data_IF_275528425905
#
_entry.id   IF_275528425905
#
_cell.length_a   1.000
_cell.length_b   1.000
_cell.length_c   1.000
_cell.angle_alpha   90.00
_cell.angle_beta   90.00
_cell.angle_gamma   90.00
#
_symmetry.space_group_name_H-M   'P 1'
#
loop_
_entity.id
_entity.type
_entity.pdbx_description
1 polymer ?
#
# COMPACT_ATOMS: atom_id res chain seq x y z
N UNK A 1 18.57 4.16 -20.37
CA UNK A 1 19.47 4.61 -18.75
C UNK A 1 17.97 4.41 -17.97
N UNK A 2 18.14 3.00 -17.58
CA UNK A 2 16.97 2.50 -16.68
C UNK A 2 16.96 3.43 -15.56
N UNK A 3 16.64 4.24 -15.19
CA UNK A 3 16.19 4.98 -13.70
C UNK A 3 15.37 3.35 -13.19
N UNK A 4 16.07 2.87 -12.38
CA UNK A 4 16.24 2.39 -11.27
C UNK A 4 15.13 2.81 -10.48
N UNK A 5 13.98 2.67 -11.03
CA UNK A 5 13.29 3.07 -9.74
C UNK A 5 13.39 2.51 -8.38
N UNK A 6 14.03 3.32 -7.32
CA UNK A 6 14.95 3.40 -5.94
C UNK A 6 12.95 3.11 -5.26
N UNK A 7 13.01 2.13 -5.34
CA UNK A 7 11.82 1.70 -4.33
C UNK A 7 11.97 2.41 -2.94
N UNK A 8 11.48 3.47 -2.34
CA UNK A 8 11.65 3.74 -1.00
C UNK A 8 11.18 2.56 -0.09
N UNK A 9 12.40 2.31 0.68
CA UNK A 9 11.65 1.25 1.70
C UNK A 9 10.98 1.14 2.69
N UNK A 10 10.08 0.78 3.00
CA UNK A 10 9.17 0.74 4.45
C UNK A 10 10.05 1.11 5.62
N UNK A 11 11.38 0.78 5.65
CA UNK A 11 12.80 1.32 6.87
C UNK A 11 13.14 2.20 7.05
N UNK A 12 12.55 3.46 5.45
CA UNK A 12 13.53 4.37 5.16
C UNK A 12 12.33 5.52 5.58
N UNK A 13 10.95 5.08 5.28
CA UNK A 13 9.20 5.79 5.84
C UNK A 13 9.41 5.89 7.14
N UNK A 14 10.09 4.91 7.91
CA UNK A 14 9.72 4.55 9.31
C UNK A 14 10.91 5.16 10.07
N UNK A 15 12.16 5.12 9.44
CA UNK A 15 13.22 5.79 9.89
C UNK A 15 12.40 7.71 9.52
N UNK A 16 12.24 8.26 9.06
CA UNK A 16 11.82 9.40 8.53
C UNK A 16 10.57 9.84 9.60
N UNK A 17 9.85 9.05 10.00
CA UNK A 17 8.80 9.11 10.77
C UNK A 17 9.40 9.41 11.91
N UNK A 18 10.34 8.62 12.34
CA UNK A 18 10.78 8.68 13.85
C UNK A 18 11.69 9.80 13.96
N UNK A 19 12.29 10.41 13.11
CA UNK A 19 13.22 11.64 12.77
C UNK A 19 12.31 12.78 13.18
N UNK A 20 10.93 13.13 12.54
CA UNK A 20 10.20 14.05 12.24
C UNK A 20 9.23 14.62 13.53
N UNK A 21 9.31 13.26 14.65
CA UNK A 21 8.45 13.37 15.20
C UNK A 21 9.49 13.57 16.58
N UNK A 22 10.49 13.35 16.80
CA UNK A 22 11.85 14.04 17.47
C UNK A 22 11.67 15.66 18.25
N UNK A 23 11.54 16.17 19.14
CA UNK A 23 11.74 17.55 19.41
C UNK A 23 12.81 18.11 18.71
N UNK A 24 12.88 19.42 18.57
CA UNK A 24 11.56 20.33 18.70
C UNK A 24 10.34 20.56 18.28
N UNK A 25 10.49 19.72 16.93
CA UNK A 25 8.71 20.16 16.07
C UNK A 25 7.71 19.03 16.52
N UNK A 26 8.29 17.57 17.12
CA UNK A 26 7.15 16.61 17.51
C UNK A 26 5.97 16.72 16.08
N UNK A 27 6.46 16.48 14.65
CA UNK A 27 5.54 16.32 13.75
C UNK A 27 5.19 15.12 13.99
N UNK A 28 3.40 14.97 13.23
CA UNK A 28 2.84 13.64 13.69
C UNK A 28 2.55 13.32 12.05
N UNK A 29 2.11 12.52 11.43
CA UNK A 29 1.41 12.10 10.32
C UNK A 29 0.21 13.01 10.40
N UNK A 30 -0.95 12.96 11.04
CA UNK A 30 -2.41 13.43 11.16
C UNK A 30 -1.86 14.96 11.50
N UNK A 31 -0.73 15.52 11.97
CA UNK A 31 -0.29 16.98 11.66
C UNK A 31 -0.56 17.68 10.82
N UNK A 32 0.53 17.10 9.95
CA UNK A 32 1.11 17.76 8.74
C UNK A 32 -0.16 17.57 8.10
N UNK A 33 -1.17 16.07 7.66
CA UNK A 33 -1.96 16.41 6.86
C UNK A 33 -3.36 17.13 7.74
N UNK A 34 -3.59 17.14 8.41
CA UNK A 34 -4.35 18.65 9.16
C UNK A 34 -3.90 20.01 8.37
N UNK A 35 -2.61 20.46 8.60
CA UNK A 35 -1.98 21.53 7.80
C UNK A 35 -2.09 21.63 6.67
N UNK A 36 -2.09 20.13 5.61
CA UNK A 36 -2.66 20.68 4.18
C UNK A 36 -3.68 21.18 3.81
N UNK A 37 -4.71 19.86 4.89
CA UNK A 37 -6.55 19.99 4.80
C UNK A 37 -6.45 21.84 5.12
N UNK A 38 -6.35 22.39 6.13
CA UNK A 38 -6.34 23.61 6.27
C UNK A 38 -6.02 24.47 5.33
N UNK A 39 -5.08 24.77 4.40
CA UNK A 39 -4.55 25.39 3.70
C UNK A 39 -5.02 25.30 2.19
N UNK A 40 -5.17 24.37 1.68
CA UNK A 40 -5.19 23.55 0.47
C UNK A 40 -6.61 22.39 0.63
N UNK A 41 -7.71 23.17 1.07
CA UNK A 41 -9.07 22.56 1.31
C UNK A 41 -9.33 21.81 -0.05
N UNK A 42 -9.37 21.85 -1.22
CA UNK A 42 -9.93 21.56 -2.64
C UNK A 42 -8.96 20.56 -3.37
N UNK A 43 -7.81 20.30 -2.92
CA UNK A 43 -7.03 19.38 -3.43
C UNK A 43 -6.10 18.25 -2.47
N UNK A 44 -7.17 18.00 -1.15
CA UNK A 44 -6.49 17.14 0.01
C UNK A 44 -7.98 16.75 0.74
N UNK A 45 -7.74 15.45 0.62
CA UNK A 45 -9.25 13.92 0.63
C UNK A 45 -9.09 13.92 2.24
N UNK A 46 -10.33 14.17 2.73
CA UNK A 46 -10.44 13.56 3.86
C UNK A 46 -9.77 12.29 4.07
N UNK A 47 -9.70 11.98 5.46
CA UNK A 47 -9.57 10.51 5.80
C UNK A 47 -9.06 10.98 7.88
N UNK A 48 -10.08 9.63 8.15
CA UNK A 48 -9.91 9.77 9.68
C UNK A 48 -9.20 9.03 10.05
N UNK A 49 -7.87 8.38 9.67
CA UNK A 49 -7.22 7.31 10.00
C UNK A 49 -5.82 7.79 9.16
N UNK A 50 -4.60 7.47 9.81
CA UNK A 50 -3.55 8.14 9.18
C UNK A 50 -2.85 6.74 9.38
N UNK A 51 -2.18 6.41 8.44
CA UNK A 51 -0.96 5.30 8.44
C UNK A 51 0.64 5.24 8.44
N UNK A 52 0.78 4.84 8.58
CA UNK A 52 2.84 4.99 8.20
C UNK A 52 3.14 5.55 6.72
N UNK A 53 2.15 4.36 5.97
CA UNK A 53 2.44 4.79 4.71
C UNK A 53 1.67 6.41 4.23
N UNK A 54 0.70 6.49 5.05
CA UNK A 54 0.33 7.84 4.66
C UNK A 54 1.63 9.36 4.23
N UNK A 55 2.75 9.27 5.10
CA UNK A 55 3.89 9.81 4.62
C UNK A 55 4.65 9.77 3.58
N UNK A 56 3.86 8.49 2.66
CA UNK A 56 4.57 8.26 1.04
C UNK A 56 3.47 9.47 0.21
N UNK A 57 2.57 9.43 0.58
CA UNK A 57 1.43 10.13 -0.13
C UNK A 57 1.75 12.00 0.08
N UNK A 58 2.40 11.97 1.71
CA UNK A 58 3.10 13.78 2.27
C UNK A 58 3.92 14.48 1.09
N UNK A 59 4.92 13.08 1.27
CA UNK A 59 5.98 13.51 0.66
C UNK A 59 6.15 13.71 -0.66
N UNK A 60 5.33 13.01 -1.55
CA UNK A 60 5.06 13.07 -3.06
C UNK A 60 4.04 14.20 -3.19
N UNK A 61 3.10 14.65 -2.67
CA UNK A 61 2.45 16.08 -2.48
C UNK A 61 3.45 17.22 -2.19
N UNK A 62 4.18 17.48 -1.40
CA UNK A 62 4.82 18.51 -0.68
C UNK A 62 6.14 18.33 -1.86
N UNK A 63 6.48 17.68 -2.45
CA UNK A 63 7.56 17.80 -3.57
C UNK A 63 7.21 17.97 -4.86
N UNK A 64 5.08 18.08 -5.02
CA UNK A 64 4.63 18.42 -6.24
C UNK A 64 4.61 17.08 -7.38
N UNK A 65 5.12 15.68 -7.07
CA UNK A 65 4.79 14.52 -7.39
C UNK A 65 3.03 14.51 -7.65
N UNK A 66 2.43 14.29 -7.00
CA UNK A 66 0.82 14.82 -6.90
C UNK A 66 0.71 15.60 -6.66
N UNK A 67 -0.95 16.13 -7.54
CA UNK A 67 -1.26 17.02 -7.22
C UNK A 67 -2.47 17.31 -6.29
N UNK A 68 -2.74 16.22 -5.82
CA UNK A 68 -3.68 16.03 -4.90
C UNK A 68 -2.92 15.27 -3.44
N UNK A 69 -3.47 15.12 -2.67
CA UNK A 69 -3.31 14.64 -1.53
C UNK A 69 -3.89 13.59 -1.09
N UNK A 70 -4.24 12.89 -1.08
CA UNK A 70 -4.98 11.37 -1.11
C UNK A 70 -4.11 10.26 -0.10
N UNK A 71 -4.59 9.49 0.38
CA UNK A 71 -4.56 8.56 1.35
C UNK A 71 -3.72 7.72 0.72
N UNK A 72 -3.02 6.79 0.44
CA UNK A 72 -1.81 6.26 0.47
C UNK A 72 -2.90 4.51 0.10
N UNK A 73 -3.30 4.25 0.82
CA UNK A 73 -4.67 3.12 1.00
C UNK A 73 -5.29 3.23 -0.69
N UNK A 74 -6.04 4.35 -0.17
CA UNK A 74 -6.71 4.59 -1.49
C UNK A 74 -6.37 4.77 -2.76
N UNK A 75 -4.82 5.04 -2.92
CA UNK A 75 -3.99 4.58 -4.28
C UNK A 75 -4.02 3.39 -4.41
N UNK A 76 -3.61 2.91 -3.25
CA UNK A 76 -3.48 1.34 -3.62
C UNK A 76 -4.39 0.53 -4.20
N UNK A 77 -5.78 1.06 -3.14
CA UNK A 77 -7.19 0.24 -3.91
C UNK A 77 -7.37 0.98 -5.14
N UNK A 78 -7.33 2.04 -5.91
CA UNK A 78 -7.38 2.25 -7.14
C UNK A 78 -6.45 1.50 -8.35
N UNK A 79 -5.18 0.96 -7.68
CA UNK A 79 -4.45 0.66 -8.60
C UNK A 79 -4.83 -1.13 -8.84
N UNK A 80 -5.20 -1.58 -7.52
CA UNK A 80 -5.94 -3.04 -7.35
C UNK A 80 -6.80 -3.28 -8.23
N UNK A 81 -7.72 -1.97 -8.06
CA UNK A 81 -9.01 -2.43 -9.17
C UNK A 81 -8.26 -2.11 -10.78
N UNK A 82 -7.35 -1.27 -10.97
CA UNK A 82 -6.72 -1.30 -12.50
C UNK A 82 -6.23 -2.88 -12.57
N UNK A 83 -5.45 -3.36 -11.71
CA UNK A 83 -4.71 -4.48 -11.91
C UNK A 83 -5.91 -5.91 -11.91
N UNK A 84 -6.71 -5.84 -11.33
CA UNK A 84 -7.47 -6.80 -11.63
C UNK A 84 -8.57 -6.71 -13.16
N UNK A 85 -9.04 -5.43 -13.53
CA UNK A 85 -9.14 -5.26 -14.90
C UNK A 85 -8.30 -5.68 -15.67
N UNK A 86 -6.97 -5.52 -15.39
CA UNK A 86 -6.42 -6.13 -16.68
C UNK A 86 -6.04 -7.37 -16.76
N UNK A 87 -6.01 -8.03 -15.82
CA UNK A 87 -6.05 -9.55 -15.61
C UNK A 87 -7.48 -10.14 -16.13
N UNK A 88 -7.99 -9.83 -16.14
CA UNK A 88 -10.02 -10.31 -16.45
C UNK A 88 -9.99 -9.91 -18.06
N UNK A 89 -9.27 -8.49 -18.53
CA UNK A 89 -9.08 -8.72 -19.91
C UNK A 89 -8.07 -9.62 -20.29
N UNK A 90 -7.20 -9.98 -19.75
CA UNK A 90 -6.50 -11.07 -20.26
C UNK A 90 -6.76 -11.98 -20.16
N UNK A 91 -8.08 -12.69 -19.74
CA UNK A 91 -8.91 -13.68 -20.00
C UNK A 91 -8.78 -14.07 -18.50
N UNK A 92 -8.00 -14.20 -17.53
CA UNK A 92 -8.14 -14.58 -16.14
C UNK A 92 -9.39 -14.37 -15.30
N UNK A 93 -9.64 -15.35 -14.40
CA UNK A 93 -11.21 -15.28 -14.19
C UNK A 93 -10.64 -15.98 -12.60
N UNK A 94 -11.14 -15.31 -11.43
CA UNK A 94 -10.80 -15.76 -9.92
C UNK A 94 -12.48 -15.93 -9.47
N UNK A 95 -11.69 -17.07 -8.82
CA UNK A 95 -12.93 -17.65 -7.78
C UNK A 95 -13.15 -16.60 -6.50
N UNK A 96 -14.07 -16.88 -5.88
CA UNK A 96 -14.28 -16.06 -4.76
C UNK A 96 -12.63 -16.16 -3.31
N UNK A 97 -12.57 -17.50 -3.40
CA UNK A 97 -11.60 -18.08 -2.36
C UNK A 97 -10.18 -17.12 -2.83
N UNK A 98 -9.97 -17.16 -4.79
CA UNK A 98 -8.96 -16.51 -4.76
C UNK A 98 -8.92 -14.80 -4.73
N UNK A 99 -9.84 -14.40 -5.03
CA UNK A 99 -10.26 -12.93 -4.67
C UNK A 99 -9.90 -12.28 -2.78
N UNK A 100 -10.49 -13.67 -2.17
CA UNK A 100 -10.65 -13.21 -1.02
C UNK A 100 -8.78 -12.85 -0.76
N UNK A 101 -8.23 -13.56 -1.03
CA UNK A 101 -6.81 -13.40 -0.82
C UNK A 101 -6.22 -12.39 -1.54
N UNK A 102 -6.51 -12.11 -2.77
CA UNK A 102 -5.31 -11.37 -3.19
C UNK A 102 -5.88 -9.56 -2.52
N UNK A 103 -7.57 -9.61 -2.35
CA UNK A 103 -7.98 -8.47 -1.79
C UNK A 103 -7.56 -8.43 -0.25
N UNK A 104 -7.34 -9.33 0.53
CA UNK A 104 -6.56 -9.45 1.83
C UNK A 104 -4.92 -9.13 1.48
N UNK A 105 -4.20 -9.54 0.35
CA UNK A 105 -2.99 -8.93 0.15
C UNK A 105 -2.96 -7.59 -0.14
N UNK A 106 -3.93 -7.17 -0.94
CA UNK A 106 -4.27 -5.90 -1.31
C UNK A 106 -4.23 -4.55 -0.13
N UNK A 107 -5.03 -5.36 0.67
CA UNK A 107 -5.17 -4.15 2.32
C UNK A 107 -4.22 -4.11 3.12
N UNK A 108 -3.12 -5.28 3.23
CA UNK A 108 -1.46 -5.64 3.85
C UNK A 108 -0.87 -4.10 3.09
N UNK A 109 -0.47 -4.21 2.02
CA UNK A 109 -0.05 -3.58 0.93
C UNK A 109 -0.43 -1.88 1.14
N UNK A 110 -1.84 -1.84 1.11
CA UNK A 110 -2.29 -0.31 1.42
C UNK A 110 -1.51 0.21 2.76
N UNK A 111 -1.54 -0.87 4.20
CA UNK A 111 -0.91 -0.30 4.96
C UNK A 111 0.42 -0.43 6.07
N UNK A 112 1.63 -1.60 5.10
CA UNK A 112 2.28 -1.80 4.96
C UNK A 112 3.65 -1.20 3.53
N UNK A 113 3.02 -0.63 2.48
CA UNK A 113 3.52 -0.70 0.98
C UNK A 113 4.12 -1.70 0.83
N UNK A 114 3.93 -2.96 1.52
CA UNK A 114 4.43 -4.29 0.47
C UNK A 114 4.23 -5.64 1.80
N UNK A 115 3.70 -6.61 0.78
CA UNK A 115 3.62 -8.04 1.49
C UNK A 115 4.71 -8.81 1.42
N UNK A 116 5.05 -9.49 2.01
CA UNK A 116 6.13 -10.64 2.31
C UNK A 116 4.91 -11.95 2.46
N UNK A 117 5.75 -13.21 2.05
CA UNK A 117 5.23 -14.28 2.35
C UNK A 117 5.06 -15.02 3.49
N UNK A 118 5.86 -13.88 4.59
CA UNK A 118 5.69 -14.47 6.38
C UNK A 118 4.25 -13.56 6.80
N UNK A 119 3.88 -12.61 6.11
CA UNK A 119 2.63 -11.79 6.29
C UNK A 119 1.30 -12.88 6.25
N UNK A 120 1.39 -13.68 5.02
CA UNK A 120 0.23 -15.19 5.18
C UNK A 120 0.43 -15.44 6.71
N UNK A 121 1.22 -16.01 7.63
CA UNK A 121 1.51 -16.44 8.50
C UNK A 121 0.91 -15.41 9.94
N UNK A 122 -0.06 -14.74 9.29
CA UNK A 122 -0.69 -13.92 10.48
C UNK A 122 -2.16 -13.67 10.02
N UNK A 123 -2.79 -13.60 11.11
CA UNK A 123 -4.62 -13.22 10.87
C UNK A 123 -4.58 -12.01 9.73
N UNK A 124 -6.04 -12.12 8.90
CA UNK A 124 -7.29 -13.12 8.93
C UNK A 124 -6.28 -14.41 7.55
N UNK A 125 -5.24 -13.95 7.00
CA UNK A 125 -4.59 -15.38 6.45
C UNK A 125 -4.44 -16.76 7.28
N UNK A 126 -4.25 -16.70 8.45
CA UNK A 126 -4.03 -18.37 9.19
C UNK A 126 -5.65 -18.66 9.24
N UNK A 127 -6.33 -17.79 9.37
CA UNK A 127 -8.04 -18.62 8.85
C UNK A 127 -8.23 -19.50 8.27
N UNK A 128 -7.62 -19.24 7.12
CA UNK A 128 -7.47 -20.09 5.59
C UNK A 128 -6.26 -20.99 5.67
N UNK A 129 -5.60 -20.96 6.45
CA UNK A 129 -4.39 -22.06 6.55
C UNK A 129 -2.98 -21.39 6.14
N UNK A 130 -3.25 -19.93 6.35
CA UNK A 130 -1.70 -19.05 6.13
C UNK A 130 -0.91 -19.45 4.89
N UNK A 131 0.23 -19.52 5.29
CA UNK A 131 0.95 -20.17 3.57
C UNK A 131 0.73 -20.88 2.69
N UNK A 132 0.67 -22.12 3.46
CA UNK A 132 -0.20 -23.43 2.67
C UNK A 132 -1.43 -23.58 2.29
N UNK A 133 -2.67 -22.16 2.78
CA UNK A 133 -3.55 -22.09 2.21
C UNK A 133 -4.11 -21.29 1.07
N UNK A 134 -2.88 -20.60 1.12
CA UNK A 134 -2.33 -19.66 0.04
C UNK A 134 -1.99 -20.50 -1.39
N UNK A 135 -0.94 -21.29 -1.13
CA UNK A 135 -0.38 -22.31 -2.42
C UNK A 135 -1.41 -22.89 -3.12
N UNK A 136 -2.49 -23.62 -1.45
CA UNK A 136 -3.53 -24.74 -2.10
C UNK A 136 -4.70 -23.90 -3.00
N UNK A 137 -4.86 -22.47 -2.77
CA UNK A 137 -6.24 -21.69 -3.02
C UNK A 137 -5.70 -21.34 -4.37
N UNK A 138 -4.18 -20.50 -4.47
CA UNK A 138 -3.69 -19.78 -5.59
C UNK A 138 -2.77 -20.44 -6.28
N UNK A 139 -2.08 -21.16 -6.35
CA UNK A 139 -1.32 -22.78 -6.73
C UNK A 139 0.29 -22.25 -5.99
N UNK A 140 1.05 -23.02 -7.44
CA UNK A 140 2.39 -22.82 -6.88
C UNK A 140 3.60 -21.67 -6.88
N UNK A 141 2.63 -20.51 -7.56
CA UNK A 141 3.06 -19.20 -7.77
C UNK A 141 3.12 -18.18 -6.92
N UNK A 142 2.74 -18.23 -6.36
CA UNK A 142 2.15 -17.29 -4.95
C UNK A 142 3.42 -16.82 -4.65
N UNK A 143 5.02 -16.55 -4.33
CA UNK A 143 5.71 -16.03 -4.56
C UNK A 143 5.93 -14.44 -5.72
N UNK A 144 5.50 -15.40 -6.55
CA UNK A 144 5.62 -14.85 -7.64
C UNK A 144 4.34 -13.80 -7.68
N UNK A 145 3.28 -14.01 -7.49
CA UNK A 145 2.31 -13.27 -7.81
C UNK A 145 2.14 -11.79 -6.17
N UNK A 146 2.86 -12.86 -4.84
CA UNK A 146 3.32 -10.94 -3.96
C UNK A 146 4.11 -10.57 -4.27
N UNK A 147 5.24 -10.42 -5.34
CA UNK A 147 6.51 -9.77 -6.03
C UNK A 147 5.79 -8.81 -6.76
N UNK A 148 4.45 -9.25 -7.70
CA UNK A 148 3.92 -8.57 -9.01
C UNK A 148 2.86 -7.56 -8.09
N UNK A 149 2.17 -8.32 -7.18
CA UNK A 149 0.94 -6.68 -6.51
C UNK A 149 2.30 -6.12 -5.98
N UNK A 150 3.20 -6.43 -5.39
CA UNK A 150 4.24 -5.55 -4.30
C UNK A 150 4.81 -4.05 -5.64
N UNK A 151 4.83 -4.52 -6.84
CA UNK A 151 5.52 -4.27 -7.65
C UNK A 151 4.29 -2.93 -7.98
N UNK A 152 3.13 -3.58 -8.72
CA UNK A 152 2.03 -3.13 -9.58
C UNK A 152 1.61 -1.99 -8.43
N UNK A 153 0.78 -2.47 -7.27
CA UNK A 153 1.00 -1.38 -6.10
C UNK A 153 1.21 -0.34 -5.50
N UNK A 154 2.48 -0.84 -5.63
CA UNK A 154 2.97 0.30 -4.71
C UNK A 154 4.48 1.37 -6.03
N UNK A 155 4.00 1.13 -6.81
CA UNK A 155 4.42 2.10 -8.12
C UNK A 155 4.43 3.80 -8.07
#
# INVERSE_FOLDING_TARGET
MEARERRIAFADIKELAERIQRPPRNWTIDLIWAAHQAIEAGRVRHSDRHTLTDLVSLIRYTIGQDNELVPYAEKVRERYAGWLRQQEQAGATFTETERWWLDRMAEVIAVSAGINPDDLDNTPFTERGGIDGAIRDLGPSIAALIDQLNTELTA
#
